data_IF_809208595594
#
_entry.id   IF_809208595594
#
_cell.length_a   1.000
_cell.length_b   1.000
_cell.length_c   1.000
_cell.angle_alpha   90.00
_cell.angle_beta   90.00
_cell.angle_gamma   90.00
#
_symmetry.space_group_name_H-M   'P 1'
#
loop_
_entity.id
_entity.type
_entity.pdbx_description
1 polymer ?
#
# COMPACT_ATOMS: atom_id res chain seq x y z
N UNK A 1 26.28 -2.34 9.66
CA UNK A 1 25.08 -2.38 9.58
C UNK A 1 24.82 -1.43 8.28
N UNK A 2 24.10 -1.23 7.04
CA UNK A 2 24.01 0.12 6.29
C UNK A 2 23.94 1.13 6.84
N UNK A 3 24.25 2.21 6.07
CA UNK A 3 24.22 3.61 6.53
C UNK A 3 22.61 4.08 6.62
N UNK A 4 22.04 3.64 5.84
CA UNK A 4 20.66 3.35 5.59
C UNK A 4 19.39 2.75 6.96
N UNK A 5 20.11 1.91 7.41
CA UNK A 5 20.17 1.01 8.81
C UNK A 5 20.28 1.99 9.84
N UNK A 6 21.10 2.60 9.74
CA UNK A 6 21.76 3.08 10.93
C UNK A 6 20.65 4.31 11.13
N UNK A 7 20.63 5.00 10.15
CA UNK A 7 19.48 6.29 9.88
C UNK A 7 17.90 6.07 10.44
N UNK A 8 17.39 4.85 9.80
CA UNK A 8 16.48 4.57 10.05
C UNK A 8 15.97 4.24 11.47
N UNK A 9 17.30 3.43 12.21
CA UNK A 9 17.07 3.15 13.47
C UNK A 9 17.11 4.60 14.44
N UNK A 10 18.30 5.60 14.26
CA UNK A 10 17.88 6.77 15.03
C UNK A 10 16.80 7.24 14.79
N UNK A 11 16.26 7.08 13.87
CA UNK A 11 14.67 7.84 12.92
C UNK A 11 13.64 7.15 14.37
N UNK A 12 13.89 5.57 14.16
CA UNK A 12 13.09 5.24 15.15
C UNK A 12 13.01 5.36 16.67
N UNK A 13 14.09 5.41 16.79
CA UNK A 13 14.20 6.30 18.10
C UNK A 13 14.27 7.44 19.01
N UNK A 14 13.87 8.05 18.11
CA UNK A 14 13.79 9.61 18.09
C UNK A 14 12.31 9.89 18.79
N UNK A 15 12.05 9.89 20.09
CA UNK A 15 10.78 10.43 20.78
C UNK A 15 10.05 11.26 20.71
N UNK A 16 10.92 12.27 20.49
CA UNK A 16 10.46 14.07 20.11
C UNK A 16 9.61 14.25 19.06
N UNK A 17 9.57 13.25 17.94
CA UNK A 17 9.06 13.04 16.46
C UNK A 17 7.55 12.34 17.17
N UNK A 18 6.60 12.85 15.93
CA UNK A 18 5.17 12.63 16.28
C UNK A 18 5.48 11.61 14.95
N UNK A 19 4.49 10.11 15.00
CA UNK A 19 4.27 9.29 13.42
C UNK A 19 4.75 9.79 12.39
N UNK A 20 3.59 10.94 12.01
CA UNK A 20 3.49 11.34 10.81
C UNK A 20 4.69 12.47 10.49
N UNK A 21 5.98 12.69 11.88
CA UNK A 21 6.87 13.33 11.50
C UNK A 21 7.94 12.13 11.14
N UNK A 22 7.62 10.86 11.60
CA UNK A 22 8.91 9.75 11.56
C UNK A 22 8.54 9.12 9.49
N UNK A 23 7.07 9.36 9.32
CA UNK A 23 7.03 8.55 7.94
C UNK A 23 7.05 9.84 6.83
N UNK A 24 7.33 11.11 6.86
CA UNK A 24 8.16 12.45 6.44
C UNK A 24 9.53 11.87 6.28
N UNK A 25 9.94 11.95 7.43
CA UNK A 25 11.40 11.44 7.31
C UNK A 25 12.07 10.44 6.67
N UNK A 26 11.31 9.78 7.23
CA UNK A 26 11.23 8.26 6.30
C UNK A 26 11.33 8.34 4.73
N UNK A 27 10.45 8.81 4.44
CA UNK A 27 10.39 9.69 2.46
C UNK A 27 11.86 10.41 2.16
N UNK A 28 12.18 11.01 3.01
CA UNK A 28 13.13 11.77 2.90
C UNK A 28 14.73 10.81 2.59
N UNK A 29 14.91 10.23 4.11
CA UNK A 29 15.71 9.08 3.45
C UNK A 29 15.55 8.00 2.58
N UNK A 30 14.31 7.89 2.29
CA UNK A 30 14.46 6.84 0.86
C UNK A 30 15.26 7.73 -0.52
N UNK A 31 14.42 8.63 -0.34
CA UNK A 31 15.37 10.13 -1.44
C UNK A 31 16.77 9.73 -1.63
N UNK A 32 17.30 10.59 0.11
CA UNK A 32 18.87 10.54 0.20
C UNK A 32 19.68 9.69 -0.38
N UNK A 33 18.93 7.94 -0.54
CA UNK A 33 19.70 7.26 -0.65
C UNK A 33 18.84 6.23 -1.97
N UNK A 34 18.52 7.20 -2.55
CA UNK A 34 17.50 6.56 -4.09
C UNK A 34 17.30 5.42 -3.63
N UNK A 35 16.51 5.07 -2.89
CA UNK A 35 15.82 3.68 -2.39
C UNK A 35 13.69 4.46 -2.67
N UNK A 36 13.14 3.37 -3.86
CA UNK A 36 11.91 2.55 -3.49
C UNK A 36 11.58 1.74 -2.83
N UNK A 37 10.91 2.43 -1.43
CA UNK A 37 10.39 0.75 -0.68
C UNK A 37 9.34 1.11 -0.74
N UNK A 38 8.00 -0.10 -0.35
CA UNK A 38 6.92 -0.20 -0.15
C UNK A 38 6.32 0.15 1.30
N UNK A 39 4.85 1.10 0.89
CA UNK A 39 4.78 1.86 2.05
C UNK A 39 3.40 1.43 2.85
N UNK A 40 2.68 1.26 1.49
CA UNK A 40 1.40 0.06 1.47
C UNK A 40 0.78 -0.77 0.86
N UNK A 41 0.86 -1.92 1.52
CA UNK A 41 -0.08 -2.88 0.47
C UNK A 41 -1.53 -3.03 0.46
N UNK A 42 -2.33 -3.03 -0.55
CA UNK A 42 -3.88 -3.66 -0.41
C UNK A 42 -3.66 -4.58 -1.23
N UNK A 43 -4.41 -5.73 -1.30
CA UNK A 43 -5.46 -6.56 -1.83
C UNK A 43 -7.32 -6.00 -2.93
N UNK A 44 -6.86 -6.07 -3.87
CA UNK A 44 -7.80 -5.80 -4.41
C UNK A 44 -8.51 -6.41 -5.47
N UNK A 45 -9.43 -6.36 -6.53
CA UNK A 45 -9.69 -6.58 -7.37
C UNK A 45 -10.43 -5.65 -8.73
N UNK A 46 -9.94 -6.15 -9.87
CA UNK A 46 -10.74 -5.55 -10.68
C UNK A 46 -11.99 -6.44 -11.24
N UNK A 47 -13.12 -5.56 -11.83
CA UNK A 47 -14.43 -6.14 -12.07
C UNK A 47 -14.08 -6.37 -13.86
N UNK A 48 -13.38 -7.29 -14.60
CA UNK A 48 -13.97 -7.52 -15.59
C UNK A 48 -15.02 -8.44 -16.40
N UNK A 49 -15.50 -8.18 -17.26
CA UNK A 49 -16.80 -7.86 -17.52
C UNK A 49 -17.44 -9.69 -17.04
N UNK A 50 -16.07 -10.76 -17.25
CA UNK A 50 -16.23 -12.23 -16.79
C UNK A 50 -15.85 -12.72 -15.73
N UNK A 51 -14.70 -12.11 -15.27
CA UNK A 51 -13.76 -13.25 -13.71
C UNK A 51 -13.68 -12.00 -13.15
N UNK A 52 -13.23 -11.84 -11.63
CA UNK A 52 -12.59 -11.39 -10.77
C UNK A 52 -11.40 -11.84 -10.49
N UNK A 53 -10.45 -10.79 -11.42
CA UNK A 53 -8.76 -10.75 -11.35
C UNK A 53 -8.44 -10.70 -9.83
N UNK A 54 -7.62 -10.99 -9.04
CA UNK A 54 -6.94 -10.81 -7.47
C UNK A 54 -5.84 -9.98 -8.49
N UNK A 55 -5.52 -9.10 -7.90
CA UNK A 55 -4.64 -8.07 -7.48
C UNK A 55 -4.02 -7.53 -6.12
N UNK A 56 -2.40 -7.25 -6.20
CA UNK A 56 -1.92 -6.55 -5.35
C UNK A 56 -1.58 -5.12 -5.71
N UNK A 57 -1.81 -4.22 -5.16
CA UNK A 57 -1.96 -2.57 -4.66
C UNK A 57 -0.61 -2.31 -4.17
N UNK A 58 -0.06 -2.11 -4.67
CA UNK A 58 1.57 -1.76 -3.44
C UNK A 58 2.26 -0.36 -3.62
N UNK A 59 1.60 0.40 -2.63
CA UNK A 59 2.01 2.26 -2.62
C UNK A 59 3.76 1.94 -2.20
N UNK A 60 4.66 2.68 -2.79
CA UNK A 60 6.09 2.81 -2.65
C UNK A 60 5.80 4.24 -2.25
N UNK A 61 7.14 4.58 -1.83
CA UNK A 61 7.07 6.70 -1.80
C UNK A 61 7.43 7.31 -3.36
N UNK A 62 7.26 6.34 -4.45
CA UNK A 62 7.39 7.08 -5.72
C UNK A 62 6.33 6.62 -6.49
N UNK A 63 5.46 5.87 -6.16
CA UNK A 63 3.87 5.83 -6.96
C UNK A 63 3.25 4.64 -6.77
N UNK A 64 2.41 4.16 -7.34
CA UNK A 64 2.02 2.52 -7.10
C UNK A 64 1.95 1.41 -8.33
N UNK A 65 2.67 0.30 -7.70
CA UNK A 65 2.78 -0.61 -8.36
C UNK A 65 1.43 -1.67 -8.17
N UNK A 66 0.77 -2.07 -9.41
CA UNK A 66 0.11 -2.63 -9.75
C UNK A 66 -0.28 -4.01 -10.23
N UNK A 67 -0.15 -5.46 -9.42
CA UNK A 67 0.34 -6.55 -10.14
C UNK A 67 -0.94 -7.49 -9.82
N UNK A 68 -0.95 -8.47 -11.08
CA UNK A 68 -2.05 -9.55 -11.08
C UNK A 68 -1.32 -10.57 -10.21
N UNK A 69 -2.21 -11.11 -9.10
CA UNK A 69 -1.87 -12.01 -8.46
C UNK A 69 -1.37 -13.76 -8.91
N UNK A 70 -0.99 -14.40 -8.53
CA UNK A 70 -1.22 -15.89 -9.48
C UNK A 70 -1.54 -16.71 -8.69
N UNK A 71 -2.18 -17.71 -9.28
CA UNK A 71 -2.94 -19.16 -8.16
C UNK A 71 -2.32 -19.59 -7.29
N UNK A 72 -0.96 -19.73 -6.96
CA UNK A 72 -0.17 -19.45 -5.83
C UNK A 72 0.04 -19.09 -4.88
N UNK A 73 0.33 -18.08 -4.74
CA UNK A 73 0.02 -16.41 -4.62
C UNK A 73 -0.81 -16.18 -3.45
N UNK A 74 -2.02 -16.59 -3.52
CA UNK A 74 -2.96 -16.86 -2.73
C UNK A 74 -3.35 -17.76 -1.53
N UNK A 75 -2.50 -18.10 -1.85
CA UNK A 75 -2.26 -19.47 -0.71
C UNK A 75 -1.06 -19.14 0.19
N UNK A 76 -0.16 -18.82 -0.22
CA UNK A 76 1.34 -18.36 0.49
C UNK A 76 1.24 -16.43 1.16
N UNK A 77 -0.08 -16.01 0.91
CA UNK A 77 0.08 -14.45 1.50
C UNK A 77 -0.08 -15.19 2.79
N UNK A 78 0.80 -15.57 3.72
CA UNK A 78 1.44 -15.77 4.96
C UNK A 78 2.29 -14.86 5.73
N UNK A 79 2.55 -14.11 4.45
CA UNK A 79 3.75 -12.95 5.39
C UNK A 79 3.63 -11.31 5.15
N UNK A 80 2.43 -10.95 4.86
CA UNK A 80 1.98 -9.30 4.69
C UNK A 80 0.50 -9.39 4.36
N UNK A 81 -0.29 -9.84 4.64
CA UNK A 81 -1.74 -9.27 3.90
C UNK A 81 -1.61 -7.96 4.31
N UNK A 82 -2.31 -6.81 3.45
CA UNK A 82 -2.39 -5.88 3.23
C UNK A 82 -2.25 -4.94 4.81
N UNK A 83 -1.28 -3.96 4.44
CA UNK A 83 -0.51 -3.31 5.56
C UNK A 83 0.33 -2.54 5.43
N UNK A 84 0.89 -1.70 6.15
CA UNK A 84 1.94 -0.88 6.40
C UNK A 84 3.22 -1.88 5.64
N UNK A 85 3.85 -1.29 4.97
CA UNK A 85 5.04 -2.15 4.42
C UNK A 85 6.02 -1.97 5.63
N UNK A 86 7.35 -3.13 4.96
CA UNK A 86 8.44 -3.48 6.21
C UNK A 86 8.89 -2.53 6.91
N UNK A 87 9.72 -1.61 6.46
CA UNK A 87 10.34 -0.25 7.12
C UNK A 87 9.47 0.64 7.57
N UNK A 88 8.36 1.08 7.26
CA UNK A 88 7.34 1.43 7.97
C UNK A 88 6.52 1.19 9.29
N UNK A 89 6.27 -0.26 9.23
CA UNK A 89 5.69 -0.79 10.25
C UNK A 89 6.80 -1.04 11.11
N UNK A 90 8.38 -1.45 11.08
CA UNK A 90 9.51 -1.35 12.04
C UNK A 90 9.42 -0.05 12.40
N UNK A 91 9.47 1.34 12.01
CA UNK A 91 9.59 3.00 12.15
C UNK A 91 8.57 3.15 13.20
N UNK A 92 7.20 2.40 13.22
CA UNK A 92 6.37 2.78 13.91
C UNK A 92 5.96 2.21 15.04
N UNK A 93 6.48 0.70 14.93
CA UNK A 93 6.40 -0.23 16.46
C UNK A 93 7.63 -0.47 16.97
N UNK A 94 7.44 -0.67 18.39
CA UNK A 94 8.15 -0.78 19.53
C UNK A 94 8.48 -2.54 19.08
N UNK A 95 7.41 -3.26 19.03
CA UNK A 95 7.97 -4.65 19.12
C UNK A 95 9.10 -5.29 17.70
N UNK A 96 9.00 -4.60 16.87
CA UNK A 96 9.61 -5.24 15.42
C UNK A 96 11.15 -4.68 15.34
N UNK A 97 11.59 -5.75 15.47
CA UNK A 97 13.06 -5.29 15.26
C UNK A 97 13.34 -5.45 13.79
N UNK A 98 14.46 -4.76 13.34
CA UNK A 98 15.60 -4.34 11.89
C UNK A 98 15.44 -5.95 11.34
N UNK A 99 15.96 -6.96 12.39
CA UNK A 99 16.03 -8.21 11.68
C UNK A 99 15.07 -9.12 11.39
N UNK A 100 13.57 -8.59 11.86
CA UNK A 100 12.66 -9.27 11.26
C UNK A 100 11.85 -8.73 10.15
N UNK A 101 12.65 -7.82 9.66
CA UNK A 101 12.55 -7.36 8.40
C UNK A 101 13.49 -8.34 7.04
N UNK A 102 12.14 -8.79 6.41
CA UNK A 102 12.68 -9.05 5.14
C UNK A 102 12.89 -8.48 3.97
N UNK A 103 14.83 -7.91 3.39
CA UNK A 103 14.88 -7.13 3.16
C UNK A 103 14.07 -6.81 1.34
N UNK A 104 14.46 -8.33 0.91
CA UNK A 104 13.12 -8.80 -0.17
C UNK A 104 12.01 -7.76 -0.43
N UNK A 105 11.58 -7.79 0.73
CA UNK A 105 9.90 -7.76 0.83
C UNK A 105 10.03 -6.50 1.01
N UNK A 106 10.88 -5.34 1.29
CA UNK A 106 11.12 -3.69 1.66
C UNK A 106 11.41 -3.02 0.83
N UNK A 107 11.95 -3.15 -0.06
CA UNK A 107 12.26 -2.85 -1.23
C UNK A 107 11.77 -3.09 -2.20
N UNK A 108 11.09 -2.35 -3.76
CA UNK A 108 10.70 -2.88 -5.11
C UNK A 108 12.33 -3.21 -5.56
N UNK A 109 12.39 -5.03 -5.77
CA UNK A 109 13.62 -5.27 -6.45
C UNK A 109 13.88 -4.46 -7.90
N UNK A 110 15.09 -4.12 -8.12
CA UNK A 110 15.69 -3.59 -9.20
C UNK A 110 15.24 -4.22 -10.76
N UNK A 111 14.32 -5.36 -10.72
CA UNK A 111 13.54 -5.86 -11.92
C UNK A 111 12.42 -4.78 -12.61
N UNK A 112 11.83 -4.23 -11.50
CA UNK A 112 10.93 -3.26 -11.88
C UNK A 112 11.23 -2.04 -12.93
N UNK A 113 11.59 -2.47 -14.09
CA UNK A 113 11.54 -1.28 -15.57
C UNK A 113 10.57 -1.44 -15.72
N UNK A 114 10.11 -0.14 -16.19
CA UNK A 114 9.17 0.30 -16.89
C UNK A 114 8.97 -0.26 -18.53
N UNK A 115 10.19 -0.96 -19.04
CA UNK A 115 10.25 -1.60 -19.81
C UNK A 115 10.08 -3.38 -20.00
N UNK A 116 9.76 -3.80 -18.68
CA UNK A 116 9.39 -5.06 -18.50
C UNK A 116 8.00 -5.23 -18.04
N UNK A 117 7.26 -4.14 -18.35
CA UNK A 117 5.62 -4.07 -18.15
C UNK A 117 5.14 -5.04 -18.93
N UNK A 118 4.77 -6.25 -17.90
CA UNK A 118 3.61 -7.24 -19.08
C UNK A 118 1.91 -6.56 -18.26
N UNK A 119 1.07 -7.15 -19.40
CA UNK A 119 -0.59 -6.85 -19.62
C UNK A 119 -0.97 -7.03 -18.08
N UNK A 120 0.20 -7.35 -16.98
CA UNK A 120 -0.25 -8.21 -15.74
C UNK A 120 0.25 -7.17 -14.75
N UNK A 121 1.05 -6.43 -15.08
CA UNK A 121 1.85 -5.40 -14.55
C UNK A 121 1.91 -4.23 -14.35
N UNK A 122 2.04 -3.39 -13.92
CA UNK A 122 1.75 -1.83 -14.57
C UNK A 122 1.85 -0.50 -13.21
N UNK A 123 2.93 0.24 -13.52
CA UNK A 123 3.06 1.51 -12.67
C UNK A 123 2.86 2.53 -12.68
N UNK A 124 1.86 3.16 -11.86
CA UNK A 124 1.37 4.53 -11.81
C UNK A 124 2.14 5.70 -10.87
N UNK A 125 2.89 6.80 -11.74
CA UNK A 125 3.44 7.40 -10.99
C UNK A 125 2.69 8.46 -10.16
N UNK A 126 2.73 8.92 -8.42
CA UNK A 126 2.66 9.85 -8.00
C UNK A 126 2.07 11.38 -9.17
N UNK A 127 3.48 12.11 -9.40
CA UNK A 127 3.26 12.51 -10.53
C UNK A 127 2.41 12.94 -11.66
N UNK A 128 1.61 11.54 -12.25
CA UNK A 128 1.01 11.17 -13.55
C UNK A 128 -0.92 11.81 -12.49
N UNK A 129 -0.76 11.47 -10.59
CA UNK A 129 -1.93 10.81 -10.10
C UNK A 129 -2.68 12.03 -9.82
N UNK A 130 -4.16 12.75 -10.66
CA UNK A 130 -5.27 13.90 -10.29
C UNK A 130 -5.52 13.42 -9.17
N UNK A 131 -6.03 12.47 -8.83
CA UNK A 131 -6.78 12.42 -7.73
C UNK A 131 -7.31 10.88 -7.41
N UNK A 132 -6.78 10.95 -6.10
CA UNK A 132 -7.27 9.28 -5.50
C UNK A 132 -8.40 9.65 -4.63
N UNK A 133 -8.74 8.82 -4.66
CA UNK A 133 -10.50 8.48 -3.82
C UNK A 133 -10.63 6.73 -3.45
N UNK A 134 -11.02 7.46 -1.65
CA UNK A 134 -11.51 6.06 -1.55
C UNK A 134 -12.71 6.15 -0.63
N UNK A 135 -13.36 5.06 -0.89
CA UNK A 135 -14.72 5.02 -0.36
C UNK A 135 -15.23 3.77 -0.04
N UNK A 136 -16.64 3.73 0.54
CA UNK A 136 -17.29 3.07 0.83
C UNK A 136 -18.73 2.78 0.00
N UNK A 137 -19.60 2.61 -1.12
CA UNK A 137 -21.27 2.74 -1.46
C UNK A 137 -21.71 2.12 -0.50
N UNK A 138 -23.20 1.95 -0.45
CA UNK A 138 -24.54 1.29 0.44
C UNK A 138 -24.37 0.16 0.23
N UNK A 139 -23.95 -0.02 -1.19
CA UNK A 139 -24.59 -1.56 -1.57
C UNK A 139 -22.82 -2.59 -1.26
N UNK A 140 -21.73 -1.91 -0.51
CA UNK A 140 -21.20 -2.63 0.14
C UNK A 140 -21.16 -3.43 1.12
N UNK A 141 -22.45 -3.04 2.08
CA UNK A 141 -23.14 -3.39 3.21
C UNK A 141 -23.68 -4.73 2.68
N UNK A 142 -23.78 -5.76 3.61
CA UNK A 142 -24.34 -6.74 3.64
C UNK A 142 -25.23 -6.95 5.25
N UNK A 143 -26.21 -6.87 5.21
CA UNK A 143 -26.76 -7.21 6.21
C UNK A 143 -27.65 -8.34 6.57
N UNK A 144 -27.30 -8.96 7.82
CA UNK A 144 -28.45 -10.24 8.35
C UNK A 144 -28.55 -10.31 9.51
N UNK A 145 -29.25 -11.37 10.06
CA UNK A 145 -29.86 -11.39 11.41
C UNK A 145 -29.00 -11.02 12.55
N UNK A 146 -28.03 -11.03 12.39
CA UNK A 146 -26.62 -10.58 13.30
C UNK A 146 -25.56 -9.38 13.13
N UNK A 147 -26.42 -8.70 12.07
CA UNK A 147 -25.58 -7.30 11.98
C UNK A 147 -25.80 -6.72 10.64
N UNK A 148 -25.20 -5.74 10.73
CA UNK A 148 -24.36 -5.26 8.98
C UNK A 148 -23.03 -5.32 9.17
N UNK A 149 -22.04 -5.66 7.73
CA UNK A 149 -20.76 -5.70 7.49
C UNK A 149 -20.39 -5.15 6.08
N UNK A 150 -19.54 -4.00 6.12
CA UNK A 150 -19.16 -3.77 5.16
C UNK A 150 -18.03 -4.54 4.18
N UNK A 151 -18.48 -5.24 3.41
CA UNK A 151 -17.66 -6.41 2.56
C UNK A 151 -16.61 -5.82 1.91
N UNK A 152 -16.48 -4.50 1.17
CA UNK A 152 -15.69 -4.56 0.31
C UNK A 152 -15.52 -2.53 0.56
N UNK A 153 -14.41 -2.01 -0.02
CA UNK A 153 -14.16 -0.67 0.24
C UNK A 153 -13.65 -0.41 -1.96
N UNK A 154 -13.90 0.80 -2.39
CA UNK A 154 -13.33 1.19 -3.13
C UNK A 154 -12.25 2.29 -3.37
N UNK A 155 -11.09 2.02 -4.09
CA UNK A 155 -10.10 2.55 -4.50
C UNK A 155 -10.45 2.79 -6.01
N UNK A 156 -10.39 4.66 -6.48
CA UNK A 156 -10.09 4.74 -7.63
C UNK A 156 -9.10 5.59 -7.85
N UNK A 157 -8.43 6.16 -8.70
CA UNK A 157 -6.97 6.70 -8.97
C UNK A 157 -7.57 6.99 -10.02
N UNK A 158 -7.39 8.16 -10.53
CA UNK A 158 -7.77 9.32 -11.52
C UNK A 158 -5.90 9.65 -11.81
N UNK A 159 -5.91 9.58 -12.79
CA UNK A 159 -4.55 9.83 -13.96
C UNK A 159 -4.48 11.10 -14.78
N UNK A 160 -3.58 12.15 -15.32
CA UNK A 160 -3.95 12.84 -16.34
C UNK A 160 -4.70 12.31 -17.57
N UNK A 161 -4.59 11.52 -17.82
CA UNK A 161 -5.46 10.28 -19.07
C UNK A 161 -6.16 9.18 -18.94
N UNK A 162 -6.32 8.24 -17.73
CA UNK A 162 -6.85 7.23 -17.31
C UNK A 162 -6.87 7.22 -16.00
N UNK A 163 -8.50 6.68 -15.72
CA UNK A 163 -8.92 6.02 -14.52
C UNK A 163 -8.87 4.64 -14.28
N UNK A 164 -8.45 4.34 -13.43
CA UNK A 164 -8.96 2.98 -13.00
C UNK A 164 -9.09 2.83 -11.60
N UNK A 165 -10.34 1.63 -11.50
CA UNK A 165 -11.26 1.22 -10.41
C UNK A 165 -10.70 -0.14 -9.83
N UNK A 166 -10.64 -0.31 -9.03
CA UNK A 166 -10.45 -1.17 -7.48
C UNK A 166 -11.40 -1.40 -6.19
N UNK A 167 -11.42 -2.73 -6.17
CA UNK A 167 -12.20 -3.38 -5.25
C UNK A 167 -11.71 -3.84 -4.19
N UNK A 168 -11.52 -3.32 -3.29
CA UNK A 168 -10.97 -3.36 -1.97
C UNK A 168 -11.56 -4.39 -0.26
N UNK A 169 -11.11 -6.17 -1.16
CA UNK A 169 -12.34 -6.59 0.01
C UNK A 169 -11.41 -6.65 1.92
N UNK A 170 -12.71 -5.99 2.48
CA UNK A 170 -12.59 -5.50 3.82
C UNK A 170 -12.47 -6.59 4.65
N UNK A 171 -12.88 -8.02 4.52
CA UNK A 171 -11.72 -8.86 5.40
C UNK A 171 -10.45 -9.28 4.90
N UNK A 172 -10.07 -8.86 3.93
CA UNK A 172 -8.31 -9.12 3.19
C UNK A 172 -7.52 -7.83 3.90
N UNK A 173 -8.51 -6.32 3.84
CA UNK A 173 -7.46 -5.50 4.10
C UNK A 173 -7.28 -4.63 5.89
N UNK A 174 -9.07 -5.28 6.24
CA UNK A 174 -9.38 -4.27 7.49
C UNK A 174 -10.19 -3.30 6.81
N UNK A 175 -11.01 -2.76 8.05
CA UNK A 175 -11.83 -2.10 7.85
C UNK A 175 -11.84 -0.89 7.06
N UNK A 176 -12.68 0.06 6.38
CA UNK A 176 -12.64 0.86 5.66
C UNK A 176 -11.72 2.23 6.69
N UNK A 177 -12.52 2.74 7.75
CA UNK A 177 -11.66 3.74 8.59
C UNK A 177 -9.90 3.83 9.09
N UNK A 178 -9.57 2.47 9.08
CA UNK A 178 -8.25 2.46 9.18
C UNK A 178 -6.94 2.05 7.67
N UNK A 179 -8.37 1.31 6.91
CA UNK A 179 -7.38 1.73 5.47
C UNK A 179 -7.26 2.96 4.87
N UNK A 180 -8.37 3.90 5.21
CA UNK A 180 -8.18 5.09 4.80
C UNK A 180 -7.50 6.03 5.61
N UNK A 181 -7.36 5.87 7.03
CA UNK A 181 -6.44 6.32 7.82
C UNK A 181 -5.21 6.04 7.56
N UNK A 182 -4.70 4.60 7.22
CA UNK A 182 -3.40 4.73 6.53
C UNK A 182 -2.71 5.17 5.63
N UNK A 183 -3.74 5.39 4.49
CA UNK A 183 -3.58 5.80 3.23
C UNK A 183 -3.24 6.93 3.42
N UNK A 184 -3.98 8.11 4.39
CA UNK A 184 -4.07 9.30 4.17
C UNK A 184 -2.87 9.72 5.35
N UNK A 185 -2.53 8.64 6.11
CA UNK A 185 -0.87 9.30 6.87
C UNK A 185 0.16 8.75 6.26
N UNK A 186 -0.09 7.98 5.38
CA UNK A 186 1.76 7.62 4.87
C UNK A 186 2.09 7.72 3.47
N UNK A 187 0.51 8.06 2.52
CA UNK A 187 0.86 8.27 1.19
C UNK A 187 1.42 9.58 1.06
N UNK A 188 2.03 10.33 0.17
CA UNK A 188 2.30 11.60 -0.42
C UNK A 188 1.43 12.35 -0.74
N UNK A 189 0.09 11.88 -1.41
CA UNK A 189 -0.66 12.67 -2.13
C UNK A 189 -2.24 12.40 -1.32
N UNK A 190 -3.19 13.26 -1.64
CA UNK A 190 -4.44 13.93 -1.07
C UNK A 190 -5.12 12.91 -1.36
N UNK A 191 -5.62 12.46 -0.19
CA UNK A 191 -6.86 10.89 -0.40
C UNK A 191 -8.14 11.59 -0.79
N UNK A 192 -9.43 11.36 -1.22
CA UNK A 192 -10.41 12.06 -1.08
C UNK A 192 -11.63 10.92 -0.61
N UNK A 193 -12.27 11.42 0.25
CA UNK A 193 -13.63 10.72 0.03
C UNK A 193 -14.57 10.89 -0.37
N UNK A 194 -15.33 10.01 -1.15
CA UNK A 194 -16.82 10.18 -2.14
C UNK A 194 -17.95 10.22 -0.48
#
# INVERSE_FOLDING_TARGET
MSKFNESLEQLKNNVQMSESQKIRSFYKLCEEFDKESIILRLSGNIKNRFTRSNYMITFTNKGIIISKKGNLQNLLDIGYVAGLGPFLHYLLSDKVKLDDIKLKDSFVHNGFSPSNLTNDLFYINYKEISKLVFYHGVETRVTNMLGSAVNYNFLKVYTQKDSYSFIIPAKKNGDHKKIFYWLKMSLPIIIYRE
#
